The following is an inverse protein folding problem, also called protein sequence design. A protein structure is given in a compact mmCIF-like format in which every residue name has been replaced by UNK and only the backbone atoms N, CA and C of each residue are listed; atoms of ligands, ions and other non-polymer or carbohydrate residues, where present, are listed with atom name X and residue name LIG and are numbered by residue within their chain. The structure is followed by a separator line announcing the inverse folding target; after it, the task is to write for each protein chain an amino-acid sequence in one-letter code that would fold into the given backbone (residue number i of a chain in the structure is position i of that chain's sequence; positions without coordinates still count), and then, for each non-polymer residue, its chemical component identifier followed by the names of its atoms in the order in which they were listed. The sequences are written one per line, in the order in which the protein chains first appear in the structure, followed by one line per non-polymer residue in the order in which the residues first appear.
data_IF_923992104307
#
_entry.id   IF_923992104307
#
_cell.length_a   1.000
_cell.length_b   1.000
_cell.length_c   1.000
_cell.angle_alpha   90.00
_cell.angle_beta   90.00
_cell.angle_gamma   90.00
#
_symmetry.space_group_name_H-M   'P 1'
#
loop_
_entity.id
_entity.type
_entity.pdbx_description
1 polymer ?
#
# COMPACT_ATOMS: atom_id res chain seq x y z
N UNK A 1 -12.81 -6.54 -6.64
CA UNK A 1 -12.51 -4.96 -6.32
C UNK A 1 -10.82 -4.39 -7.33
N UNK A 2 -11.24 -3.50 -8.04
CA UNK A 2 -10.13 -3.12 -8.87
C UNK A 2 -9.62 -1.65 -8.37
N UNK A 3 -8.24 -1.11 -8.66
CA UNK A 3 -7.38 -0.23 -7.82
C UNK A 3 -8.11 1.05 -8.34
N UNK A 4 -8.81 1.36 -9.24
CA UNK A 4 -9.21 3.07 -9.24
C UNK A 4 -10.22 2.67 -8.24
N UNK A 5 -11.28 1.89 -7.47
CA UNK A 5 -12.02 1.85 -7.20
C UNK A 5 -11.58 1.94 -5.07
N UNK A 6 -10.10 1.62 -5.06
CA UNK A 6 -9.55 2.28 -3.45
C UNK A 6 -9.77 3.59 -2.93
N UNK A 7 -10.13 3.42 -1.51
CA UNK A 7 -10.51 5.12 -1.29
C UNK A 7 -9.63 4.66 -0.05
N UNK A 8 -9.27 6.19 0.10
CA UNK A 8 -8.44 6.36 1.29
C UNK A 8 -9.34 5.83 2.71
N UNK A 9 -8.17 5.27 3.77
CA UNK A 9 -8.55 4.76 4.66
C UNK A 9 -9.77 3.59 5.04
N UNK A 10 -9.37 3.17 3.97
CA UNK A 10 -10.54 1.34 3.88
C UNK A 10 -9.84 0.38 3.54
N UNK A 11 -10.42 -0.63 3.97
CA UNK A 11 -9.95 -2.14 3.62
C UNK A 11 -9.64 -2.02 2.21
N UNK A 12 -8.70 -2.72 1.90
CA UNK A 12 -8.64 -3.58 -0.11
C UNK A 12 -8.40 -5.48 -0.05
N UNK A 13 -8.80 -5.25 -0.66
CA UNK A 13 -8.57 -6.56 -1.27
C UNK A 13 -8.56 -6.90 -2.76
N UNK A 14 -7.11 -6.77 -3.32
CA UNK A 14 -6.79 -6.80 -4.71
C UNK A 14 -6.22 -7.64 -5.49
N UNK A 15 -6.13 -7.82 -6.91
CA UNK A 15 -5.04 -8.54 -7.20
C UNK A 15 -3.96 -7.34 -8.22
N UNK A 16 -3.08 -6.98 -8.26
CA UNK A 16 -1.86 -6.69 -8.62
C UNK A 16 -1.00 -6.79 -9.41
N UNK A 17 -0.47 -6.30 -10.04
CA UNK A 17 0.88 -6.49 -10.99
C UNK A 17 1.84 -5.57 -10.34
N UNK A 18 3.48 -6.30 -10.31
CA UNK A 18 4.33 -5.08 -9.95
C UNK A 18 4.93 -4.68 -10.89
N UNK A 19 4.90 -3.59 -10.94
CA UNK A 19 5.29 -2.51 -12.20
C UNK A 19 6.55 -1.92 -11.99
N UNK A 20 7.50 -1.58 -11.02
CA UNK A 20 8.15 -1.47 -10.47
C UNK A 20 8.71 -1.24 -8.90
N UNK A 21 9.48 -1.72 -8.25
CA UNK A 21 10.47 -1.91 -7.14
C UNK A 21 11.32 -0.65 -6.70
N UNK A 22 11.08 -0.15 -5.74
CA UNK A 22 11.71 1.27 -5.13
C UNK A 22 12.60 0.41 -4.28
N UNK A 23 14.08 1.53 -4.30
CA UNK A 23 14.98 0.74 -3.03
C UNK A 23 14.23 0.85 -1.61
N UNK A 24 14.81 -0.14 -1.10
CA UNK A 24 14.48 -0.32 0.63
C UNK A 24 14.73 0.73 1.49
N UNK A 25 14.37 1.35 2.29
CA UNK A 25 14.74 2.44 2.94
C UNK A 25 14.49 1.84 4.87
N UNK A 26 15.79 2.32 5.06
CA UNK A 26 15.61 1.95 6.75
C UNK A 26 14.70 3.00 7.57
N UNK A 27 13.30 3.14 8.23
CA UNK A 27 12.64 3.87 9.05
C UNK A 27 12.83 3.49 10.39
N UNK A 28 12.67 4.07 11.48
CA UNK A 28 12.46 4.05 12.85
C UNK A 28 11.40 4.06 13.35
N UNK A 29 10.46 3.03 13.95
CA UNK A 29 9.19 3.38 14.18
C UNK A 29 9.10 3.93 15.96
N UNK A 30 8.27 4.32 16.24
CA UNK A 30 7.95 5.23 17.84
C UNK A 30 8.81 4.22 18.92
N UNK A 31 8.68 3.06 19.01
CA UNK A 31 9.09 2.72 20.14
C UNK A 31 10.73 2.02 19.89
N UNK A 32 11.56 2.93 18.93
CA UNK A 32 13.02 3.23 18.83
C UNK A 32 13.45 1.74 17.99
N UNK A 33 12.44 0.93 17.43
CA UNK A 33 12.73 -0.29 16.55
C UNK A 33 12.89 0.06 15.21
N UNK A 34 14.06 -0.75 14.65
CA UNK A 34 14.01 -0.35 12.99
C UNK A 34 13.61 -1.07 12.42
N UNK A 35 12.93 -1.12 11.18
CA UNK A 35 12.21 -1.44 9.93
C UNK A 35 12.60 -1.22 9.12
N UNK A 36 12.27 -2.01 7.92
CA UNK A 36 13.03 -1.49 6.49
C UNK A 36 11.30 -1.49 5.57
N UNK A 37 11.53 -0.37 4.78
CA UNK A 37 10.05 0.00 3.69
C UNK A 37 10.35 -0.07 2.18
N UNK A 38 9.82 -0.81 1.09
CA UNK A 38 10.44 -0.38 0.27
C UNK A 38 8.44 0.07 -0.24
N UNK A 39 8.94 1.17 -0.90
CA UNK A 39 7.54 2.03 -1.89
C UNK A 39 7.13 0.62 -3.46
N UNK A 40 6.47 0.12 -3.32
CA UNK A 40 6.35 -0.89 -5.06
C UNK A 40 5.31 -0.55 -5.61
N UNK A 41 5.38 0.03 -6.96
CA UNK A 41 4.74 0.65 -7.57
C UNK A 41 3.66 -0.71 -8.06
N UNK A 42 2.39 -0.97 -7.83
CA UNK A 42 1.75 -1.98 -7.71
C UNK A 42 0.35 -1.77 -9.42
N UNK A 43 -0.57 -2.22 -9.90
CA UNK A 43 -1.70 -1.19 -10.58
C UNK A 43 -2.52 -3.00 -11.35
N UNK A 44 -3.22 -2.70 -12.00
CA UNK A 44 -4.25 -3.28 -12.70
C UNK A 44 -4.72 -2.48 -13.76
N UNK A 45 -5.59 -2.76 -14.74
CA UNK A 45 -5.67 -2.07 -16.08
C UNK A 45 -6.16 -0.86 -15.97
N UNK A 46 -7.04 -0.76 -14.68
CA UNK A 46 -8.05 0.29 -13.92
C UNK A 46 -7.02 1.26 -13.24
N UNK A 47 -6.10 1.04 -12.80
CA UNK A 47 -5.03 1.86 -12.59
C UNK A 47 -3.83 1.50 -11.80
N UNK A 48 -3.14 2.96 -11.18
CA UNK A 48 -2.03 2.06 -9.84
C UNK A 48 -1.67 3.24 -8.45
N UNK A 49 -1.08 2.10 -8.24
CA UNK A 49 -0.93 2.48 -6.43
C UNK A 49 0.16 2.42 -6.03
N UNK A 50 1.11 2.99 -4.86
CA UNK A 50 2.05 2.57 -4.16
C UNK A 50 1.61 1.99 -3.46
N UNK A 51 2.52 0.21 -3.16
CA UNK A 51 2.14 -0.17 -1.77
C UNK A 51 3.51 -0.21 -1.11
N UNK A 52 3.16 -0.19 0.05
CA UNK A 52 4.50 0.29 1.06
C UNK A 52 4.65 -1.06 1.49
N UNK A 53 5.62 -2.17 0.86
CA UNK A 53 6.20 -3.12 1.49
C UNK A 53 6.94 -3.62 2.62
N UNK A 54 6.86 -4.37 3.83
CA UNK A 54 7.67 -3.69 5.21
C UNK A 54 8.46 -5.32 5.08
N UNK A 55 9.73 -5.02 5.62
CA UNK A 55 10.52 -6.36 6.28
C UNK A 55 11.20 -7.42 5.23
N UNK A 56 10.82 -8.57 5.75
CA UNK A 56 10.79 -9.87 4.68
C UNK A 56 9.95 -9.77 3.43
N UNK A 57 8.76 -9.37 3.67
CA UNK A 57 8.08 -9.20 2.70
C UNK A 57 8.62 -7.99 1.41
N UNK A 58 9.55 -7.63 1.24
CA UNK A 58 10.16 -6.71 0.54
C UNK A 58 10.94 -7.93 -0.31
N UNK A 59 11.89 -8.71 0.46
CA UNK A 59 12.74 -10.08 -0.95
C UNK A 59 11.56 -10.98 -1.03
N UNK A 60 10.50 -10.48 -1.09
CA UNK A 60 9.61 -11.69 -1.43
C UNK A 60 8.54 -10.82 -2.75
N UNK A 61 8.68 -9.92 -3.25
CA UNK A 61 7.97 -9.45 -4.54
C UNK A 61 9.05 -8.95 -5.35
N UNK A 62 8.87 -8.75 -6.29
CA UNK A 62 9.79 -8.78 -7.68
C UNK A 62 9.06 -8.08 -8.87
N UNK A 63 10.07 -7.08 -9.68
CA UNK A 63 8.75 -6.87 -11.10
C UNK A 63 8.23 -7.75 -11.53
N UNK A 64 7.43 -7.65 -12.10
CA UNK A 64 6.61 -8.26 -13.13
C UNK A 64 5.42 -9.17 -12.31
N UNK A 65 5.83 -9.52 -10.95
CA UNK A 65 5.12 -10.39 -10.36
C UNK A 65 3.72 -10.04 -10.37
N UNK A 66 2.69 -11.14 -9.93
CA UNK A 66 1.01 -10.60 -9.91
C UNK A 66 1.07 -11.17 -8.28
N UNK A 67 0.37 -10.09 -7.69
CA UNK A 67 0.29 -10.53 -6.08
C UNK A 67 -0.94 -10.79 -6.21
N UNK A 68 -1.94 -11.23 -4.81
CA UNK A 68 -2.67 -11.45 -4.58
C UNK A 68 -3.11 -10.16 -2.79
N UNK A 69 -3.30 -9.66 -2.82
CA UNK A 69 -3.12 -8.53 -1.19
C UNK A 69 -4.81 -8.76 -0.88
N UNK A 70 -4.22 -9.63 0.37
CA UNK A 70 -5.74 -9.94 1.03
C UNK A 70 -5.09 -8.63 2.75
N UNK A 71 -6.78 -8.66 3.44
CA UNK A 71 -7.25 -7.70 4.12
C UNK A 71 -5.89 -6.19 3.86
N UNK A 72 -5.74 -5.79 2.91
CA UNK A 72 -4.52 -4.70 2.82
C UNK A 72 -5.56 -3.87 3.13
N UNK A 73 -4.88 -2.58 3.28
CA UNK A 73 -5.26 -1.10 3.88
C UNK A 73 -5.39 0.28 3.12
N UNK A 74 -5.41 1.05 2.82
CA UNK A 74 -5.26 2.27 2.36
C UNK A 74 -4.81 3.53 3.05
N UNK A 75 -3.95 4.11 3.11
CA UNK A 75 -3.26 4.37 3.87
C UNK A 75 -3.46 6.03 3.00
N UNK A 76 -3.26 7.54 3.95
CA UNK A 76 -2.75 8.58 3.41
C UNK A 76 -1.33 8.97 3.96
N UNK A 77 -0.22 9.12 3.09
CA UNK A 77 0.75 9.57 3.76
C UNK A 77 1.35 10.73 2.94
N UNK A 78 0.68 11.70 3.98
CA UNK A 78 1.50 13.11 3.26
C UNK A 78 0.52 13.63 2.13
N UNK A 79 -0.90 13.29 2.35
CA UNK A 79 -1.64 13.59 1.12
C UNK A 79 -1.61 12.63 -0.19
N UNK A 80 -1.08 11.61 -0.19
CA UNK A 80 -0.44 10.68 -1.02
C UNK A 80 -1.30 9.60 -0.66
N UNK A 81 -2.23 8.45 -1.37
CA UNK A 81 -2.71 7.62 -0.80
C UNK A 81 -1.03 6.54 -1.20
N UNK A 82 -1.46 5.07 -0.59
CA UNK A 82 -0.63 4.22 -0.48
C UNK A 82 -1.21 3.17 0.05
N UNK A 83 -1.47 1.68 -0.61
CA UNK A 83 -1.46 0.40 0.00
C UNK A 83 -0.51 -0.16 1.24
N UNK A 84 -1.11 -0.64 1.89
CA UNK A 84 -0.52 -1.79 2.82
C UNK A 84 -1.16 -3.03 3.25
N UNK A 85 -0.54 -3.36 3.88
CA UNK A 85 -1.16 -4.78 4.43
C UNK A 85 -1.78 -4.29 5.78
N UNK A 86 -2.96 -4.47 5.93
CA UNK A 86 -3.53 -4.58 7.17
C UNK A 86 -2.90 -5.45 8.27
N UNK A 87 -3.62 -5.20 9.16
CA UNK A 87 -3.23 -6.16 10.88
C UNK A 87 -3.39 -8.01 10.54
N UNK A 88 -4.29 -8.03 9.73
CA UNK A 88 -4.36 -9.93 9.06
C UNK A 88 -4.11 -10.02 7.85
N UNK A 89 -3.16 -8.83 7.35
CA UNK A 89 -2.96 -8.36 5.56
C UNK A 89 -1.55 -10.06 5.11
N UNK A 90 -1.81 -10.09 3.93
CA UNK A 90 -1.11 -11.22 3.20
C UNK A 90 -1.09 -10.64 1.69
N UNK A 91 0.13 -10.92 1.42
CA UNK A 91 0.50 -10.75 0.05
C UNK A 91 0.57 -12.35 -0.46
N UNK A 92 0.68 -12.91 -1.66
CA UNK A 92 0.55 -13.70 -2.08
C UNK A 92 0.87 -13.45 -3.77
N UNK A 93 2.07 -14.27 -4.27
CA UNK A 93 1.92 -14.27 -5.30
C UNK A 93 0.78 -15.08 -6.16
N UNK A 94 0.41 -14.98 -7.20
CA UNK A 94 -0.62 -16.07 -8.15
C UNK A 94 -0.36 -15.99 -9.77
N UNK A 95 -1.01 -17.22 -10.02
CA UNK A 95 -0.69 -17.17 -11.71
C UNK A 95 -1.30 -16.62 -12.45
N UNK A 96 -2.06 -15.57 -12.28
CA UNK A 96 -3.42 -14.69 -12.66
C UNK A 96 -2.53 -13.66 -13.80
N UNK A 97 -3.05 -13.49 -14.59
CA UNK A 97 -2.48 -12.50 -15.66
C UNK A 97 -2.85 -11.43 -15.65
N UNK A 98 -1.88 -10.46 -15.71
CA UNK A 98 -2.34 -8.89 -15.70
C UNK A 98 -1.81 -8.26 -17.21
N UNK A 99 -2.39 -8.25 -18.45
CA UNK A 99 -1.42 -7.91 -19.18
C UNK A 99 -1.08 -6.20 -19.13
N UNK A 100 -1.55 -5.14 -18.84
CA UNK A 100 -1.54 -4.00 -18.93
C UNK A 100 -1.91 -3.47 -17.71
N UNK A 101 -1.05 -2.28 -17.50
CA UNK A 101 -1.19 -1.61 -15.79
C UNK A 101 -1.69 -0.40 -16.38
N UNK A 102 -2.58 0.34 -15.96
CA UNK A 102 -3.02 1.78 -16.16
C UNK A 102 -1.89 2.56 -15.12
N UNK A 103 -0.54 2.88 -15.31
CA UNK A 103 0.14 4.30 -14.75
C UNK A 103 -0.11 5.31 -14.84
N UNK A 104 -1.22 5.53 -15.86
CA UNK A 104 -1.45 7.02 -16.07
C UNK A 104 -2.56 7.32 -14.77
N UNK A 105 -3.86 6.38 -14.68
CA UNK A 105 -4.63 7.02 -12.97
C UNK A 105 -3.62 6.41 -12.02
N UNK A 106 -2.44 6.90 -11.53
CA UNK A 106 -1.55 6.95 -10.34
C UNK A 106 -2.37 7.29 -9.39
N UNK A 107 -3.41 6.65 -8.44
CA UNK A 107 -3.97 6.85 -7.32
C UNK A 107 -3.02 8.27 -5.85
N UNK A 108 -1.75 7.66 -6.10
CA UNK A 108 -0.68 7.55 -5.58
C UNK A 108 -0.46 9.48 -5.38
N UNK A 109 -0.49 9.81 -6.93
CA UNK A 109 -0.13 11.24 -7.08
C UNK A 109 -1.44 11.94 -6.67
N UNK A 110 -2.73 11.10 -6.95
CA UNK A 110 -4.33 12.30 -6.27
C UNK A 110 -3.84 13.04 -5.19
N UNK A 111 -3.78 14.43 -5.11
CA UNK A 111 -4.15 14.80 -3.64
C UNK A 111 -5.28 14.68 -2.68
N UNK A 112 -5.22 13.65 -1.91
CA UNK A 112 -6.46 13.60 -1.28
C UNK A 112 -6.19 14.34 0.27
N UNK A 113 -7.80 15.33 0.20
CA UNK A 113 -7.51 16.16 1.55
C UNK A 113 -7.99 15.01 2.87
N UNK A 114 -6.88 14.79 3.46
CA UNK A 114 -7.22 14.07 4.94
C UNK A 114 -7.92 14.53 5.49
N UNK A 115 -9.13 14.83 6.06
CA UNK A 115 -9.83 15.44 7.08
C UNK A 115 -10.07 14.65 8.25
N UNK A 116 -9.19 13.62 8.28
CA UNK A 116 -9.14 13.47 9.77
C UNK A 116 -8.85 13.79 10.81
N UNK A 117 -9.37 14.31 12.15
CA UNK A 117 -9.26 14.47 12.98
C UNK A 117 -8.81 14.03 13.77
N UNK A 118 -7.54 13.23 14.25
CA UNK A 118 -7.07 11.97 15.32
C UNK A 118 -8.37 12.49 16.49
N UNK A 119 -8.69 11.13 16.31
CA UNK A 119 -9.55 11.49 18.28
C UNK A 119 -8.40 11.63 19.20
N UNK A 120 -8.78 13.36 19.71
CA UNK A 120 -8.09 13.40 21.04
C UNK A 120 -8.50 12.34 22.00
N UNK A 121 -7.86 11.42 22.33
CA UNK A 121 -7.96 10.67 24.10
C UNK A 121 -7.85 11.54 24.78
N UNK A 122 -8.98 12.06 25.31
CA UNK A 122 -8.58 13.20 26.52
C UNK A 122 -7.92 11.84 27.74
N UNK A 123 -7.07 12.03 27.95
CA UNK A 123 -6.74 11.10 29.02
C UNK A 123 -6.75 12.64 29.85
N UNK A 124 -7.97 12.03 31.13
CA UNK A 124 -8.23 12.82 31.91
C UNK A 124 -7.29 11.97 33.32
N UNK A 125 -6.00 12.70 33.20
CA UNK A 125 -5.66 11.93 34.36
C UNK A 125 -5.98 12.25 35.58
N UNK A 126 -6.20 11.20 36.59
CA UNK A 126 -6.52 11.41 38.17
C UNK A 126 -4.97 11.31 38.70
#
# INVERSE_FOLDING_TARGET
MKVNELQPRKNATVTVKVVNKGEAKQVMSKDGSSHKVADVLVGDETGSILFSVWDDNIDNVSEGDVIDVTDGYVTVVRGSMRLTLGRQGKMEKTDKTIDNVNTENNLSNKQVEDNYRPRRFNSRRF
#
